data_IF_857257025509
#
_entry.id   IF_857257025509
#
_cell.length_a   1.000
_cell.length_b   1.000
_cell.length_c   1.000
_cell.angle_alpha   90.00
_cell.angle_beta   90.00
_cell.angle_gamma   90.00
#
_symmetry.space_group_name_H-M   'P 1'
#
loop_
_entity.id
_entity.type
_entity.pdbx_description
1 polymer ?
#
# COMPACT_ATOMS: atom_id res chain seq x y z
N UNK A 1 -7.19 19.75 -5.66
CA UNK A 1 -6.28 18.40 -5.88
C UNK A 1 -6.42 17.33 -6.56
N UNK A 2 -6.66 17.50 -7.62
CA UNK A 2 -7.32 16.02 -8.72
C UNK A 2 -6.10 15.19 -8.90
N UNK A 3 -5.03 15.26 -8.88
CA UNK A 3 -3.97 14.43 -8.93
C UNK A 3 -4.04 13.60 -8.04
N UNK A 4 -4.39 14.23 -6.43
CA UNK A 4 -4.22 13.41 -5.23
C UNK A 4 -5.43 12.68 -5.11
N UNK A 5 -6.86 13.20 -5.65
CA UNK A 5 -8.05 12.17 -5.57
C UNK A 5 -8.20 11.26 -6.35
N UNK A 6 -6.98 11.14 -8.11
CA UNK A 6 -6.95 10.38 -8.83
C UNK A 6 -6.01 9.24 -8.13
N UNK A 7 -4.74 9.51 -7.71
CA UNK A 7 -3.93 8.42 -6.78
C UNK A 7 -5.23 8.10 -5.78
N UNK A 8 -5.88 8.55 -5.14
CA UNK A 8 -6.40 7.67 -3.61
C UNK A 8 -7.29 6.97 -4.59
N UNK A 9 -8.43 7.03 -5.73
CA UNK A 9 -9.35 6.06 -6.41
C UNK A 9 -8.33 5.07 -6.88
N UNK A 10 -7.07 5.41 -7.89
CA UNK A 10 -6.40 4.08 -8.11
C UNK A 10 -5.73 3.27 -6.70
N UNK A 11 -5.85 3.53 -5.85
CA UNK A 11 -5.49 3.13 -4.61
C UNK A 11 -6.66 2.35 -3.69
N UNK A 12 -7.61 2.44 -3.99
CA UNK A 12 -9.15 2.21 -3.45
C UNK A 12 -9.25 1.21 -4.50
N UNK A 13 -9.42 1.22 -6.10
CA UNK A 13 -9.48 0.05 -6.91
C UNK A 13 -8.53 -1.01 -6.53
N UNK A 14 -6.97 -0.88 -6.42
CA UNK A 14 -5.67 -2.02 -6.33
C UNK A 14 -6.24 -2.52 -5.00
N UNK A 15 -6.46 -2.17 -4.06
CA UNK A 15 -6.80 -2.66 -2.54
C UNK A 15 -8.00 -3.40 -3.15
N UNK A 16 -9.21 -2.99 -3.93
CA UNK A 16 -10.21 -3.87 -4.24
C UNK A 16 -9.95 -4.95 -4.85
N UNK A 17 -9.40 -5.03 -5.70
CA UNK A 17 -8.73 -6.11 -6.60
C UNK A 17 -7.65 -6.77 -5.98
N UNK A 18 -6.77 -6.67 -4.93
CA UNK A 18 -5.96 -6.94 -4.17
C UNK A 18 -6.43 -8.31 -3.51
N UNK A 19 -7.74 -7.68 -2.88
CA UNK A 19 -8.70 -7.94 -1.28
C UNK A 19 -9.44 -9.68 -2.75
N UNK A 20 -10.24 -9.20 -3.50
CA UNK A 20 -11.04 -10.31 -4.24
C UNK A 20 -9.92 -11.09 -4.62
N UNK A 21 -8.84 -10.77 -5.10
CA UNK A 21 -7.71 -11.77 -5.49
C UNK A 21 -7.37 -12.93 -4.12
N UNK A 22 -7.39 -12.50 -2.91
CA UNK A 22 -7.05 -12.46 -2.59
C UNK A 22 -7.88 -13.73 -1.12
N UNK A 23 -9.22 -13.25 -1.33
CA UNK A 23 -10.27 -13.94 -0.84
C UNK A 23 -10.81 -14.99 -1.49
N UNK A 24 -10.11 -15.13 -2.86
CA UNK A 24 -10.26 -16.48 -3.55
C UNK A 24 -9.21 -17.72 -3.62
N UNK A 25 -9.75 -18.33 -1.97
CA UNK A 25 -9.03 -19.43 -1.47
C UNK A 25 -9.82 -20.24 -1.70
N UNK A 26 -8.73 -21.58 -2.41
CA UNK A 26 -9.16 -22.84 -2.59
C UNK A 26 -9.92 -23.41 -0.93
N UNK A 27 -11.47 -24.13 -1.52
CA UNK A 27 -11.73 -25.18 -0.47
C UNK A 27 -11.16 -25.62 1.07
N UNK A 28 -9.80 -26.43 0.52
CA UNK A 28 -8.66 -26.69 1.15
C UNK A 28 -8.09 -25.44 1.92
N UNK A 29 -7.64 -24.29 1.20
CA UNK A 29 -7.48 -23.03 1.60
C UNK A 29 -7.91 -22.37 3.23
N UNK A 30 -9.51 -22.65 2.70
CA UNK A 30 -10.87 -21.98 3.72
C UNK A 30 -10.51 -22.92 4.91
N UNK A 31 -10.37 -23.74 4.93
CA UNK A 31 -10.34 -25.44 6.20
C UNK A 31 -9.11 -25.04 6.88
N UNK A 32 -8.12 -24.93 6.07
CA UNK A 32 -6.57 -24.71 6.92
C UNK A 32 -6.53 -23.06 7.73
N UNK A 33 -7.09 -22.43 7.07
CA UNK A 33 -7.12 -20.87 7.53
C UNK A 33 -8.35 -21.25 9.14
N UNK A 34 -9.06 -21.78 8.89
CA UNK A 34 -10.13 -21.72 10.05
C UNK A 34 -9.83 -22.80 11.07
N UNK A 35 -8.68 -24.01 10.25
CA UNK A 35 -8.36 -24.79 11.52
C UNK A 35 -7.05 -24.03 12.35
N UNK A 36 -6.15 -24.23 11.70
CA UNK A 36 -4.68 -23.50 11.90
C UNK A 36 -4.09 -22.09 11.91
N UNK A 37 -4.94 -21.33 11.22
CA UNK A 37 -4.63 -19.61 10.92
C UNK A 37 -5.65 -18.94 11.43
N UNK A 38 -6.91 -18.64 12.11
CA UNK A 38 -8.29 -17.93 12.54
C UNK A 38 -7.66 -16.15 12.65
N UNK A 39 -6.19 -16.01 12.80
CA UNK A 39 -5.90 -14.66 12.49
C UNK A 39 -5.57 -14.18 11.10
N UNK A 40 -6.08 -14.96 9.98
CA UNK A 40 -6.41 -14.80 8.82
C UNK A 40 -7.53 -14.69 7.96
N UNK A 41 -8.31 -14.96 9.40
CA UNK A 41 -9.89 -14.58 8.64
C UNK A 41 -10.11 -13.79 8.18
N UNK A 42 -9.90 -12.46 8.08
CA UNK A 42 -10.12 -11.22 7.69
C UNK A 42 -9.96 -11.09 5.91
N UNK A 43 -8.99 -12.54 5.52
CA UNK A 43 -8.46 -12.66 4.20
C UNK A 43 -9.13 -13.47 3.67
N UNK A 44 -10.47 -14.30 4.33
CA UNK A 44 -11.37 -14.60 3.62
C UNK A 44 -12.82 -14.33 3.22
N UNK A 45 -12.44 -12.74 3.70
CA UNK A 45 -13.48 -11.53 3.25
C UNK A 45 -13.32 -10.65 2.45
N UNK A 46 -13.72 -10.66 1.42
CA UNK A 46 -13.38 -9.62 0.22
C UNK A 46 -13.02 -8.23 0.99
N UNK A 47 -14.50 -7.68 1.44
CA UNK A 47 -14.53 -6.74 1.42
C UNK A 47 -13.96 -5.75 2.66
N UNK A 48 -13.89 -6.47 3.93
CA UNK A 48 -13.14 -6.40 5.06
C UNK A 48 -11.80 -6.14 4.62
N UNK A 49 -11.11 -7.42 3.83
CA UNK A 49 -9.85 -7.17 3.13
C UNK A 49 -9.28 -5.97 2.25
N UNK A 50 -10.45 -5.39 1.70
CA UNK A 50 -10.21 -3.92 0.85
C UNK A 50 -10.27 -2.89 1.76
N UNK A 51 -10.89 -2.99 2.66
CA UNK A 51 -11.04 -1.73 3.64
C UNK A 51 -9.63 -1.78 4.42
N UNK A 52 -9.25 -3.31 4.60
CA UNK A 52 -7.79 -3.07 5.89
C UNK A 52 -6.13 -2.73 4.54
N UNK A 53 -6.28 -3.39 3.35
CA UNK A 53 -5.85 -2.59 2.48
C UNK A 53 -5.61 -1.00 2.09
N UNK A 54 -6.77 -0.86 2.03
CA UNK A 54 -6.83 0.42 1.33
C UNK A 54 -6.33 1.39 3.02
N UNK A 55 -6.91 1.10 3.72
CA UNK A 55 -6.43 1.93 5.35
C UNK A 55 -4.70 2.04 5.07
N UNK A 56 -4.03 1.45 5.06
CA UNK A 56 -2.70 1.42 4.72
C UNK A 56 -2.41 1.89 4.25
N UNK A 57 -2.74 1.55 2.42
CA UNK A 57 -2.33 2.63 1.36
C UNK A 57 -2.48 3.89 1.66
N UNK A 58 -3.97 4.30 2.19
CA UNK A 58 -4.43 5.90 2.33
C UNK A 58 -3.55 6.33 3.38
N UNK A 59 -3.16 5.89 4.73
CA UNK A 59 -2.19 5.94 5.44
C UNK A 59 -0.85 6.71 4.42
N UNK A 60 -0.04 5.57 4.33
CA UNK A 60 1.16 6.07 3.39
C UNK A 60 1.00 7.39 2.63
N UNK A 61 -0.57 7.30 1.71
CA UNK A 61 -0.55 8.10 0.52
C UNK A 61 -0.81 9.81 1.71
N UNK A 62 -1.74 9.58 2.90
CA UNK A 62 -1.39 10.75 3.29
C UNK A 62 -0.05 11.61 3.98
N UNK A 63 0.45 10.57 4.77
CA UNK A 63 1.83 10.73 5.06
C UNK A 63 2.41 11.31 4.22
N UNK A 64 2.77 10.79 3.25
CA UNK A 64 3.60 11.13 1.99
C UNK A 64 3.44 12.90 1.69
N UNK A 65 1.79 13.03 1.56
CA UNK A 65 1.15 14.44 1.36
C UNK A 65 1.70 15.06 2.06
N UNK A 66 1.58 14.78 3.56
CA UNK A 66 1.67 15.47 4.93
C UNK A 66 3.28 15.88 4.44
N UNK A 67 4.38 15.42 4.46
CA UNK A 67 5.67 15.62 4.98
C UNK A 67 5.79 16.40 3.39
N UNK A 68 5.63 15.75 1.99
CA UNK A 68 5.67 17.18 0.79
C UNK A 68 5.04 18.47 0.85
N UNK A 69 4.39 18.70 1.97
CA UNK A 69 3.44 20.14 2.41
C UNK A 69 4.33 20.61 3.39
N UNK A 70 4.85 20.34 4.24
CA UNK A 70 5.77 20.53 5.15
C UNK A 70 6.98 20.88 5.30
N UNK A 71 7.63 19.70 4.60
CA UNK A 71 9.24 19.77 4.67
C UNK A 71 10.05 20.36 3.13
N UNK A 72 11.25 20.21 3.29
CA UNK A 72 12.16 20.53 2.43
C UNK A 72 11.14 19.73 1.25
N UNK A 73 11.67 19.96 -0.32
CA UNK A 73 11.65 19.10 -1.44
C UNK A 73 12.62 17.43 -1.38
N UNK A 74 13.59 17.73 -0.79
CA UNK A 74 14.63 17.37 -0.93
C UNK A 74 14.63 15.85 0.14
N UNK A 75 13.59 16.23 1.15
CA UNK A 75 13.65 15.73 2.29
C UNK A 75 12.55 14.75 2.05
N UNK A 76 11.45 15.66 1.73
CA UNK A 76 10.29 14.97 0.95
C UNK A 76 10.31 13.42 -0.29
N UNK A 77 11.64 13.80 -0.96
CA UNK A 77 11.94 12.94 -1.76
C UNK A 77 12.85 11.88 -1.23
N UNK A 78 13.64 12.01 0.00
CA UNK A 78 14.36 10.65 0.78
C UNK A 78 13.68 9.73 1.05
N UNK A 79 12.20 10.58 1.68
CA UNK A 79 11.35 9.97 2.49
C UNK A 79 10.66 8.65 1.55
N UNK A 80 10.39 9.17 0.11
CA UNK A 80 9.73 8.49 -0.58
C UNK A 80 10.30 7.25 -1.01
N UNK A 81 11.63 7.78 -1.41
CA UNK A 81 12.49 6.71 -1.60
C UNK A 81 12.88 5.59 -0.44
N UNK A 82 12.75 6.05 0.68
CA UNK A 82 13.32 5.22 1.89
C UNK A 82 11.78 4.41 2.08
N UNK A 83 10.51 4.50 1.48
CA UNK A 83 8.80 4.35 1.57
C UNK A 83 9.13 3.30 0.21
N UNK A 84 9.54 3.60 -0.62
CA UNK A 84 9.84 2.70 -1.72
C UNK A 84 10.86 2.08 -1.21
N UNK A 85 12.20 1.70 -0.73
CA UNK A 85 12.67 0.35 -0.42
C UNK A 85 11.78 -0.33 0.54
N UNK A 86 11.45 0.23 1.47
CA UNK A 86 10.29 -0.30 2.41
C UNK A 86 9.56 -1.61 1.69
N UNK A 87 8.91 -0.64 0.88
CA UNK A 87 7.97 -1.59 -0.35
C UNK A 87 8.19 -3.08 -1.19
N UNK A 88 9.51 -2.53 -1.48
CA UNK A 88 10.04 -3.37 -2.20
C UNK A 88 10.93 -4.51 -1.47
N UNK A 89 11.13 -4.35 -0.40
CA UNK A 89 11.72 -5.09 1.01
C UNK A 89 10.52 -5.95 1.47
N UNK A 90 9.21 -5.43 1.40
CA UNK A 90 8.04 -6.06 1.57
C UNK A 90 7.49 -7.21 0.68
N UNK A 91 7.66 -6.34 -0.45
CA UNK A 91 7.78 -7.50 -1.71
C UNK A 91 8.23 -8.82 -2.09
N UNK A 92 9.65 -8.73 -1.93
CA UNK A 92 10.61 -9.73 -1.77
C UNK A 92 10.26 -10.62 -0.67
N UNK A 93 10.04 -10.33 0.73
CA UNK A 93 9.95 -11.06 1.98
C UNK A 93 8.18 -11.63 1.65
N UNK A 94 7.72 -10.78 1.06
CA UNK A 94 6.25 -12.07 0.08
C UNK A 94 6.32 -13.06 -1.12
N UNK A 95 7.43 -12.51 -1.40
CA UNK A 95 7.73 -13.83 -2.63
C UNK A 95 8.39 -15.10 -1.89
N UNK A 96 9.60 -14.70 -0.58
CA UNK A 96 9.83 -15.78 0.09
C UNK A 96 9.20 -16.45 0.90
N UNK A 97 7.83 -15.86 1.23
CA UNK A 97 6.96 -16.55 2.45
C UNK A 97 6.15 -17.51 1.13
N UNK A 98 5.73 -17.05 0.28
CA UNK A 98 4.49 -17.52 -0.53
C UNK A 98 5.82 -18.58 -1.63
N UNK A 99 7.19 -18.79 -1.20
CA UNK A 99 7.92 -20.11 -1.71
C UNK A 99 8.25 -21.09 -1.09
N UNK A 100 8.44 -20.20 0.37
CA UNK A 100 9.39 -21.15 1.45
C UNK A 100 8.76 -21.58 2.76
N UNK A 101 7.12 -21.11 2.48
CA UNK A 101 6.38 -21.45 3.80
C UNK A 101 5.19 -21.95 3.47
N UNK A 102 4.30 -22.67 4.12
CA UNK A 102 2.82 -23.56 3.89
C UNK A 102 2.07 -22.33 2.79
N UNK A 103 2.49 -21.08 2.79
CA UNK A 103 1.60 -19.88 2.09
C UNK A 103 1.74 -20.86 0.16
N UNK A 104 3.01 -21.04 0.34
CA UNK A 104 3.45 -21.76 -1.24
C UNK A 104 2.38 -22.75 -1.54
N UNK A 105 1.29 -22.85 -0.88
CA UNK A 105 0.45 -24.30 -1.19
C UNK A 105 -1.33 -23.48 -1.29
N UNK A 106 -0.92 -21.94 -1.40
CA UNK A 106 -1.89 -21.09 -1.96
C UNK A 106 -2.02 -20.87 -3.21
N UNK A 107 -3.89 -20.41 -3.61
CA UNK A 107 -3.74 -20.43 -5.01
C UNK A 107 -2.78 -18.85 -5.87
N UNK A 108 -2.75 -19.01 -6.59
CA UNK A 108 -1.65 -18.15 -7.71
C UNK A 108 -2.30 -16.27 -7.34
N UNK A 109 -3.97 -16.70 -7.07
CA UNK A 109 -4.56 -15.58 -7.16
C UNK A 109 -4.07 -15.28 -5.50
N UNK A 110 -4.05 -16.09 -4.64
CA UNK A 110 -3.60 -14.97 -3.36
C UNK A 110 -2.39 -14.76 -3.25
N UNK A 111 -1.34 -14.84 -3.94
CA UNK A 111 0.07 -14.36 -4.35
C UNK A 111 -0.25 -13.27 -4.88
N UNK A 112 -0.62 -13.12 -6.24
CA UNK A 112 -0.70 -11.98 -7.00
C UNK A 112 -1.61 -10.99 -6.23
N UNK A 113 -2.99 -11.46 -5.49
CA UNK A 113 -2.97 -10.12 -4.74
C UNK A 113 -2.18 -9.50 -3.39
N UNK A 114 -1.34 -10.21 -2.89
CA UNK A 114 -0.60 -9.59 -2.18
C UNK A 114 0.43 -8.55 -3.13
N UNK A 115 1.53 -9.29 -3.63
CA UNK A 115 1.80 -8.30 -5.04
C UNK A 115 1.30 -7.54 -5.35
N UNK A 116 0.07 -7.12 -5.71
CA UNK A 116 -0.70 -6.43 -6.63
C UNK A 116 -0.78 -4.59 -4.86
N UNK A 117 -0.85 -5.17 -3.76
CA UNK A 117 -0.65 -4.62 -3.01
C UNK A 117 0.59 -3.62 -2.75
N UNK A 118 1.54 -4.79 -2.78
CA UNK A 118 3.01 -3.94 -2.79
C UNK A 118 3.62 -3.04 -4.08
N UNK A 119 2.47 -3.29 -5.27
CA UNK A 119 2.82 -2.73 -6.77
C UNK A 119 2.13 -1.25 -6.33
N UNK A 120 0.75 -1.46 -5.51
CA UNK A 120 0.42 -0.12 -5.60
C UNK A 120 0.98 0.73 -4.28
N UNK A 121 1.48 0.43 -3.51
CA UNK A 121 2.40 0.72 -2.70
C UNK A 121 3.66 1.88 -3.24
N UNK A 122 4.44 0.91 -4.51
CA UNK A 122 5.59 1.52 -4.90
C UNK A 122 5.14 2.53 -6.51
N UNK A 123 3.65 2.31 -6.36
CA UNK A 123 3.10 3.71 -7.28
C UNK A 123 3.22 4.76 -6.56
N UNK A 124 2.35 4.95 -5.00
CA UNK A 124 2.84 6.23 -5.06
C UNK A 124 4.21 6.69 -4.40
N UNK A 125 4.75 5.41 -3.85
CA UNK A 125 5.95 6.62 -3.61
C UNK A 125 6.52 6.72 -5.17
N UNK A 126 6.86 5.76 -6.59
CA UNK A 126 6.79 6.62 -7.53
C UNK A 126 6.01 7.71 -8.17
N UNK A 127 5.06 7.62 -7.68
CA UNK A 127 4.01 9.63 -7.40
C UNK A 127 4.77 10.42 -7.12
N UNK A 128 4.79 10.33 -5.63
CA UNK A 128 5.93 11.20 -4.88
C UNK A 128 7.53 11.37 -5.38
N UNK A 129 7.94 10.39 -5.88
CA UNK A 129 9.36 11.27 -6.44
C UNK A 129 9.28 11.72 -7.45
N UNK A 130 7.84 11.63 -8.51
CA UNK A 130 8.12 11.90 -9.77
C UNK A 130 7.10 13.37 -10.00
N UNK A 131 6.52 13.97 -8.76
CA UNK A 131 5.48 14.89 -8.45
C UNK A 131 6.59 16.50 -8.68
N UNK A 132 6.45 17.34 -9.28
CA UNK A 132 6.59 18.86 -9.50
C UNK A 132 6.71 19.33 -7.84
N UNK A 133 7.69 19.89 -7.58
CA UNK A 133 7.70 20.25 -6.34
C UNK A 133 6.22 21.25 -5.63
N UNK A 134 5.92 21.19 -4.59
CA UNK A 134 4.54 21.50 -4.12
C UNK A 134 5.02 22.77 -3.67
N UNK A 135 4.66 24.30 -4.31
CA UNK A 135 4.25 25.39 -3.30
C UNK A 135 4.26 25.24 -1.84
N UNK A 136 5.70 25.60 -1.34
CA UNK A 136 5.38 25.45 0.35
C UNK A 136 4.86 26.82 0.60
N UNK A 137 3.48 26.32 1.69
CA UNK A 137 2.95 27.51 2.31
C UNK A 137 4.25 27.57 3.41
N UNK A 138 4.75 28.81 3.05
CA UNK A 138 5.61 29.62 3.82
C UNK A 138 4.63 30.42 5.16
N UNK A 139 4.56 30.60 6.45
CA UNK A 139 4.21 31.47 6.90
C UNK A 139 4.02 32.89 6.54
N UNK A 140 2.92 33.42 7.07
CA UNK A 140 3.06 34.88 6.60
C UNK A 140 4.31 35.64 7.22
N UNK A 141 5.26 36.20 6.31
CA UNK A 141 6.40 37.22 7.06
C UNK A 141 5.66 38.12 7.64
N UNK A 142 5.47 38.15 9.05
CA UNK A 142 5.39 39.29 9.74
C UNK A 142 6.87 40.48 9.10
N UNK A 143 5.98 41.74 8.82
CA UNK A 143 6.17 42.78 7.85
C UNK A 143 6.79 43.35 9.46
N UNK A 144 7.79 43.07 9.41
CA UNK A 144 8.56 44.25 10.78
C UNK A 144 8.63 45.44 10.22
N UNK A 145 7.50 46.30 10.32
CA UNK A 145 7.86 47.98 10.55
C UNK A 145 8.99 48.65 10.66
#
# INVERSE_FOLDING_TARGET
MKNFSILTLIQAVMSLISAILISKMSFIGKIGVSTFYSQYAVFKTWWKTAILLFIVQFILLLFLQTFRSRVSSGFARALAVLLAVIGAVGFYLSYVDFTTTSHKMMKFSFHFGFYLFWIAWLITCGYFLLAKEAKQTLPPQEEVL
#
